data_IF_495021406233
#
_entry.id   IF_495021406233
#
_cell.length_a   1.000
_cell.length_b   1.000
_cell.length_c   1.000
_cell.angle_alpha   90.00
_cell.angle_beta   90.00
_cell.angle_gamma   90.00
#
_symmetry.space_group_name_H-M   'P 1'
#
loop_
_entity.id
_entity.type
_entity.pdbx_description
1 polymer ?
#
# COMPACT_ATOMS: atom_id res chain seq x y z
N UNK A 1 -18.41 -25.74 -9.30
CA UNK A 1 -17.25 -24.87 -9.76
C UNK A 1 -17.81 -23.48 -9.25
N UNK A 2 -17.33 -23.00 -8.32
CA UNK A 2 -17.65 -21.77 -8.08
C UNK A 2 -16.47 -20.40 -8.87
N UNK A 3 -17.41 -19.66 -9.91
CA UNK A 3 -16.85 -19.12 -10.41
C UNK A 3 -16.32 -17.79 -9.69
N UNK A 4 -14.75 -17.74 -9.31
CA UNK A 4 -14.11 -17.17 -8.74
C UNK A 4 -14.18 -15.60 -8.72
N UNK A 5 -15.27 -14.56 -7.84
CA UNK A 5 -15.36 -13.77 -8.10
C UNK A 5 -14.31 -12.54 -7.33
N UNK A 6 -12.80 -13.27 -7.77
CA UNK A 6 -11.41 -12.55 -7.39
C UNK A 6 -11.29 -11.61 -8.87
N UNK A 7 -12.11 -10.24 -8.18
CA UNK A 7 -11.54 -8.92 -9.37
C UNK A 7 -10.23 -9.40 -10.50
N UNK A 8 -8.79 -10.18 -9.91
CA UNK A 8 -7.77 -10.40 -10.29
C UNK A 8 -7.81 -11.74 -10.87
N UNK A 9 -6.98 -12.31 -11.81
CA UNK A 9 -6.66 -13.43 -12.47
C UNK A 9 -5.35 -13.66 -11.85
N UNK A 10 -5.30 -14.42 -10.81
CA UNK A 10 -3.95 -14.30 -10.38
C UNK A 10 -3.29 -15.38 -11.35
N UNK A 11 -3.72 -16.40 -12.01
CA UNK A 11 -2.78 -17.31 -12.93
C UNK A 11 -2.97 -16.89 -14.37
N UNK A 12 -3.46 -16.22 -14.21
CA UNK A 12 -3.15 -15.19 -15.61
C UNK A 12 -1.59 -14.18 -15.64
N UNK A 13 -2.00 -13.33 -14.00
CA UNK A 13 -0.71 -12.90 -13.77
C UNK A 13 0.91 -13.54 -13.81
N UNK A 14 0.52 -14.84 -13.46
CA UNK A 14 1.80 -15.52 -12.81
C UNK A 14 2.46 -15.84 -13.93
N UNK A 15 1.52 -15.97 -15.33
CA UNK A 15 1.56 -16.67 -16.67
C UNK A 15 2.04 -15.23 -17.52
N UNK A 16 1.95 -13.95 -17.33
CA UNK A 16 2.54 -12.63 -18.02
C UNK A 16 4.13 -12.74 -18.30
N UNK A 17 4.29 -12.58 -19.60
CA UNK A 17 5.79 -12.23 -19.59
C UNK A 17 6.42 -11.27 -20.86
N UNK A 18 7.89 -11.19 -20.37
CA UNK A 18 8.05 -10.06 -21.59
C UNK A 18 8.03 -10.06 -23.16
N UNK A 19 7.04 -9.68 -23.44
CA UNK A 19 6.36 -9.25 -25.36
C UNK A 19 5.54 -9.36 -24.83
N UNK A 20 4.75 -10.01 -24.24
CA UNK A 20 3.25 -10.46 -24.43
C UNK A 20 2.86 -8.59 -24.14
N UNK A 21 1.21 -7.98 -25.05
CA UNK A 21 1.04 -7.08 -24.97
C UNK A 21 0.01 -6.40 -23.79
N UNK A 22 0.09 -5.12 -23.56
CA UNK A 22 -0.26 -4.53 -22.40
C UNK A 22 -1.69 -5.02 -22.20
N UNK A 23 -2.45 -5.67 -23.10
CA UNK A 23 -3.70 -5.85 -23.11
C UNK A 23 -3.68 -7.30 -22.32
N UNK A 24 -3.00 -7.82 -22.04
CA UNK A 24 -2.30 -8.79 -21.59
C UNK A 24 -2.93 -9.19 -19.70
N UNK A 25 -1.92 -7.53 -19.28
CA UNK A 25 -2.41 -6.98 -18.33
C UNK A 25 -3.68 -6.48 -17.74
N UNK A 26 -4.08 -5.89 -18.17
CA UNK A 26 -5.76 -5.29 -18.59
C UNK A 26 -6.39 -6.70 -18.23
N UNK A 27 -6.44 -7.76 -19.30
CA UNK A 27 -7.23 -8.85 -19.09
C UNK A 27 -6.69 -9.42 -17.68
N UNK A 28 -5.69 -9.48 -16.78
CA UNK A 28 -5.56 -10.50 -15.68
C UNK A 28 -5.70 -9.43 -14.65
N UNK A 29 -5.71 -8.44 -14.83
CA UNK A 29 -6.46 -7.25 -13.86
C UNK A 29 -7.58 -7.41 -13.19
N UNK A 30 -8.73 -7.27 -14.74
CA UNK A 30 -9.98 -7.13 -14.41
C UNK A 30 -10.59 -6.08 -14.49
N UNK A 31 -11.74 -6.54 -13.12
CA UNK A 31 -11.95 -4.77 -12.61
C UNK A 31 -10.50 -4.08 -11.86
N UNK A 32 -9.73 -4.43 -11.70
CA UNK A 32 -9.01 -3.61 -11.27
C UNK A 32 -8.36 -2.64 -11.90
N UNK A 33 -7.93 -3.11 -13.29
CA UNK A 33 -7.44 -2.65 -14.15
C UNK A 33 -7.70 -0.85 -13.82
N UNK A 34 -6.59 -0.10 -13.81
CA UNK A 34 -6.98 1.06 -14.54
C UNK A 34 -5.65 1.99 -15.56
N UNK A 35 -5.91 2.62 -16.70
CA UNK A 35 -4.52 2.94 -17.38
C UNK A 35 -4.04 4.11 -16.80
N UNK A 36 -2.45 3.39 -16.94
CA UNK A 36 -1.37 3.92 -16.23
C UNK A 36 -1.23 5.07 -16.83
N UNK A 37 -0.76 6.06 -15.44
CA UNK A 37 -0.81 7.42 -16.09
C UNK A 37 0.18 7.17 -17.14
N UNK A 38 0.72 8.55 -17.95
CA UNK A 38 2.17 9.33 -19.11
C UNK A 38 3.16 9.27 -18.08
N UNK A 39 3.13 9.53 -17.20
CA UNK A 39 4.19 10.00 -16.17
C UNK A 39 4.82 8.97 -15.65
N UNK A 40 3.94 8.05 -15.42
CA UNK A 40 4.76 6.55 -14.82
C UNK A 40 5.85 6.12 -15.57
N UNK A 41 6.17 6.39 -16.87
CA UNK A 41 7.39 5.93 -17.94
C UNK A 41 6.65 4.08 -18.30
N UNK A 42 5.44 3.73 -17.91
CA UNK A 42 5.31 2.45 -18.51
C UNK A 42 4.81 1.93 -17.31
N UNK A 43 5.24 1.86 -15.95
CA UNK A 43 4.88 1.37 -14.90
C UNK A 43 3.44 1.07 -14.40
N UNK A 44 2.61 -0.03 -13.78
CA UNK A 44 2.01 -0.50 -13.97
C UNK A 44 2.29 -1.15 -11.93
N UNK A 45 1.59 -0.34 -11.10
CA UNK A 45 2.08 -0.94 -9.85
C UNK A 45 0.59 -1.09 -8.97
N UNK A 46 -0.35 -1.15 -9.59
CA UNK A 46 -1.71 -1.04 -8.55
C UNK A 46 -2.33 -2.04 -8.13
N UNK A 47 -1.65 -3.57 -8.15
CA UNK A 47 -1.52 -4.60 -7.51
C UNK A 47 -0.18 -4.71 -6.64
N UNK A 48 0.95 -3.62 -6.88
CA UNK A 48 2.24 -4.03 -5.56
C UNK A 48 1.61 -3.94 -4.44
N UNK A 49 0.86 -3.17 -3.83
CA UNK A 49 0.27 -3.97 -1.66
C UNK A 49 -0.46 -4.81 -1.74
N UNK A 50 -1.46 -5.18 -2.97
CA UNK A 50 -2.30 -6.58 -2.63
C UNK A 50 -2.14 -7.49 -2.90
N UNK A 51 -1.37 -7.88 -4.13
CA UNK A 51 -0.80 -9.24 -4.68
C UNK A 51 0.49 -8.78 -4.75
N UNK A 52 1.31 -8.11 -4.46
CA UNK A 52 2.79 -8.21 -4.89
C UNK A 52 3.14 -8.41 -6.42
N UNK A 53 2.19 -7.78 -7.09
CA UNK A 53 2.74 -7.61 -8.69
C UNK A 53 3.27 -6.12 -9.38
N UNK A 54 4.20 -6.09 -10.28
CA UNK A 54 4.46 -4.85 -10.77
C UNK A 54 4.82 -5.04 -11.91
N UNK A 55 4.23 -4.35 -13.18
CA UNK A 55 4.38 -4.52 -14.35
C UNK A 55 4.98 -3.49 -15.52
N UNK A 56 6.08 -3.35 -16.02
CA UNK A 56 6.52 -2.33 -16.73
C UNK A 56 6.37 -2.56 -18.11
N UNK A 57 6.03 -1.29 -18.98
CA UNK A 57 5.49 -1.60 -20.13
C UNK A 57 6.60 -0.54 -21.12
N UNK A 58 7.17 -1.39 -22.05
CA UNK A 58 8.18 -0.74 -22.68
C UNK A 58 7.37 0.06 -24.02
N UNK A 59 8.13 1.15 -24.50
CA UNK A 59 8.06 2.08 -25.64
C UNK A 59 7.23 1.42 -27.23
N UNK A 60 7.11 0.02 -27.15
CA UNK A 60 6.15 -0.35 -27.73
C UNK A 60 5.02 -0.78 -27.40
N UNK A 61 4.50 -0.58 -26.16
CA UNK A 61 3.37 -1.17 -25.81
C UNK A 61 3.59 -2.43 -25.23
N UNK A 62 4.90 -3.26 -25.37
CA UNK A 62 4.71 -4.77 -24.58
C UNK A 62 5.09 -4.24 -23.16
N UNK A 63 4.81 -5.56 -22.33
CA UNK A 63 5.64 -5.87 -21.27
C UNK A 63 6.75 -6.17 -21.57
N UNK A 64 7.51 -5.08 -20.91
CA UNK A 64 9.14 -5.13 -20.71
C UNK A 64 9.99 -6.05 -19.32
N UNK A 65 9.19 -5.82 -18.18
CA UNK A 65 9.51 -6.19 -17.00
C UNK A 65 8.56 -6.77 -15.91
N UNK A 66 8.36 -7.80 -15.35
CA UNK A 66 6.95 -7.96 -14.21
C UNK A 66 7.76 -8.36 -12.99
N UNK A 67 7.59 -7.94 -11.69
CA UNK A 67 8.28 -8.18 -10.73
C UNK A 67 7.07 -8.69 -10.02
N UNK A 68 7.51 -9.38 -9.04
CA UNK A 68 6.33 -10.05 -8.03
C UNK A 68 7.27 -10.68 -6.67
N UNK A 69 6.45 -10.22 -5.74
CA UNK A 69 7.07 -9.78 -4.55
C UNK A 69 6.52 -11.14 -3.55
N UNK A 70 6.79 -11.37 -1.99
CA UNK A 70 5.65 -12.11 -1.67
C UNK A 70 4.78 -11.77 -1.06
N UNK A 71 4.04 -11.15 -1.66
CA UNK A 71 2.66 -11.33 -1.36
C UNK A 71 2.30 -12.27 -2.38
N UNK A 72 2.85 -12.63 -3.57
CA UNK A 72 2.47 -13.36 -4.78
C UNK A 72 2.90 -14.81 -4.54
N UNK A 73 2.18 -15.30 -3.76
CA UNK A 73 2.30 -16.24 -3.48
C UNK A 73 1.62 -17.65 -4.52
N UNK A 74 2.61 -17.49 -5.54
CA UNK A 74 1.94 -18.29 -6.63
C UNK A 74 3.58 -19.49 -7.12
N UNK A 75 3.59 -19.88 -8.27
CA UNK A 75 4.39 -20.63 -9.03
C UNK A 75 5.16 -19.34 -10.57
N UNK A 76 5.78 -19.22 -10.33
CA UNK A 76 6.10 -18.02 -11.41
C UNK A 76 7.32 -18.76 -12.38
N UNK A 77 6.88 -18.86 -13.41
CA UNK A 77 8.29 -19.65 -14.73
C UNK A 77 8.50 -20.78 -13.99
N UNK A 78 7.87 -21.40 -13.17
CA UNK A 78 8.24 -23.25 -12.43
C UNK A 78 8.95 -22.80 -11.17
N UNK A 79 9.56 -21.46 -10.80
CA UNK A 79 9.70 -21.35 -9.20
C UNK A 79 8.52 -21.11 -8.72
N UNK A 80 8.42 -22.10 -7.20
CA UNK A 80 7.31 -21.42 -6.27
C UNK A 80 7.76 -20.46 -5.40
N UNK A 81 6.98 -19.37 -5.49
CA UNK A 81 7.51 -18.09 -4.60
C UNK A 81 7.60 -18.80 -2.92
N UNK A 82 8.52 -18.11 -1.96
CA UNK A 82 8.79 -18.85 -0.98
C UNK A 82 9.08 -20.19 -1.37
N UNK A 83 9.66 -20.81 -1.72
CA UNK A 83 10.64 -22.25 -1.63
C UNK A 83 11.66 -22.17 -1.29
N UNK A 84 12.26 -22.93 -0.43
CA UNK A 84 13.94 -22.64 0.49
C UNK A 84 14.90 -22.75 -0.92
N UNK A 85 16.25 -22.35 -0.56
CA UNK A 85 17.52 -22.25 -1.35
C UNK A 85 17.81 -23.78 -1.73
N UNK A 86 17.81 -24.55 -0.30
CA UNK A 86 18.04 -26.28 -0.49
C UNK A 86 17.10 -26.83 -1.69
N UNK A 87 15.89 -26.46 -1.78
CA UNK A 87 14.97 -26.70 -2.68
C UNK A 87 15.05 -26.31 -4.22
N UNK A 88 15.72 -25.19 -3.96
CA UNK A 88 15.55 -24.13 -5.57
C UNK A 88 16.38 -25.04 -6.75
N UNK A 89 17.75 -25.56 -6.21
CA UNK A 89 18.16 -26.42 -7.66
C UNK A 89 17.43 -27.64 -7.70
N UNK A 90 16.82 -28.24 -7.02
CA UNK A 90 15.82 -29.43 -7.42
C UNK A 90 14.76 -29.40 -8.13
N UNK A 91 14.27 -28.06 -7.73
CA UNK A 91 12.81 -27.66 -8.70
C UNK A 91 13.39 -26.99 -9.97
N UNK A 92 14.37 -26.17 -10.23
CA UNK A 92 15.06 -25.05 -11.40
C UNK A 92 16.63 -25.58 -11.68
N UNK A 93 16.47 -27.14 -11.81
CA UNK A 93 17.91 -27.49 -11.90
C UNK A 93 19.15 -26.30 -12.90
N UNK A 94 18.87 -25.75 -13.68
CA UNK A 94 19.56 -24.45 -14.85
C UNK A 94 19.85 -23.42 -13.95
N UNK A 95 19.44 -23.39 -12.90
CA UNK A 95 19.33 -21.81 -12.12
C UNK A 95 20.75 -21.43 -11.56
N UNK A 96 21.02 -20.23 -12.18
CA UNK A 96 22.28 -20.28 -11.33
C UNK A 96 22.77 -19.22 -10.35
N UNK A 97 22.68 -19.74 -9.28
CA UNK A 97 22.37 -19.17 -7.89
C UNK A 97 23.84 -18.34 -7.46
N UNK A 98 23.88 -17.14 -7.66
CA UNK A 98 25.06 -15.82 -7.24
C UNK A 98 25.40 -16.26 -6.01
N UNK A 99 26.48 -15.59 -5.08
CA UNK A 99 27.21 -15.55 -4.40
C UNK A 99 26.15 -14.44 -3.32
N UNK A 100 26.62 -14.65 -1.73
CA UNK A 100 25.99 -13.78 -0.93
C UNK A 100 26.05 -12.16 -0.98
N UNK A 101 25.49 -11.49 -1.00
CA UNK A 101 25.71 -9.87 -1.15
C UNK A 101 26.53 -9.57 0.13
N UNK A 102 27.26 -8.62 -0.06
CA UNK A 102 28.31 -8.34 0.67
C UNK A 102 27.88 -6.93 1.48
N UNK A 103 26.43 -6.61 1.29
CA UNK A 103 25.98 -5.59 1.56
C UNK A 103 24.80 -5.96 2.23
N UNK A 104 24.18 -7.30 2.32
CA UNK A 104 23.28 -7.66 2.85
C UNK A 104 23.06 -9.37 3.54
N UNK A 105 23.72 -9.38 4.24
CA UNK A 105 23.93 -10.88 5.06
C UNK A 105 22.73 -11.51 4.68
N UNK A 106 22.56 -12.84 4.25
CA UNK A 106 21.47 -13.72 3.66
C UNK A 106 20.59 -13.46 3.33
N UNK A 107 21.33 -12.22 2.08
CA UNK A 107 20.31 -11.86 0.76
C UNK A 107 21.86 -12.48 -0.45
N UNK A 108 21.00 -13.30 -1.29
CA UNK A 108 21.42 -13.86 -2.64
C UNK A 108 20.70 -13.48 -4.14
N UNK A 109 21.14 -13.61 -5.30
CA UNK A 109 20.40 -13.64 -6.51
C UNK A 109 20.39 -14.53 -6.97
N UNK A 110 19.58 -14.92 -7.81
CA UNK A 110 19.87 -16.13 -8.96
C UNK A 110 19.08 -15.77 -9.90
N UNK A 111 19.50 -16.69 -11.21
CA UNK A 111 19.42 -16.03 -12.67
C UNK A 111 19.54 -17.33 -13.03
N UNK A 112 18.00 -17.15 -14.15
CA UNK A 112 18.02 -18.04 -15.33
C UNK A 112 17.61 -17.24 -16.62
N UNK A 113 18.25 -17.87 -17.58
CA UNK A 113 17.29 -17.86 -18.91
C UNK A 113 16.68 -18.16 -19.61
N UNK A 114 15.65 -17.47 -19.83
CA UNK A 114 14.44 -17.96 -20.64
C UNK A 114 14.25 -17.19 -22.25
N UNK A 115 13.24 -18.20 -22.86
CA UNK A 115 13.42 -17.57 -24.44
C UNK A 115 12.81 -16.05 -24.16
N UNK A 116 11.99 -15.69 -23.42
CA UNK A 116 11.22 -14.31 -23.31
C UNK A 116 12.32 -13.52 -22.96
N UNK A 117 13.21 -13.56 -22.25
CA UNK A 117 14.13 -12.37 -21.54
C UNK A 117 14.59 -13.40 -20.11
N UNK A 118 15.07 -12.47 -19.36
CA UNK A 118 15.92 -13.08 -17.54
C UNK A 118 15.04 -13.44 -16.93
N UNK A 119 14.69 -14.97 -16.15
CA UNK A 119 14.59 -15.20 -15.00
C UNK A 119 15.02 -14.13 -13.61
N UNK A 120 15.01 -13.98 -12.79
CA UNK A 120 15.59 -13.02 -11.60
C UNK A 120 15.17 -13.52 -10.21
N UNK A 121 15.54 -14.09 -9.30
CA UNK A 121 15.15 -14.48 -7.68
C UNK A 121 16.18 -13.42 -6.69
N UNK A 122 15.31 -13.12 -5.91
CA UNK A 122 15.72 -12.18 -4.87
C UNK A 122 15.16 -13.34 -3.68
N UNK A 123 16.19 -13.93 -2.84
CA UNK A 123 16.49 -14.64 -2.05
C UNK A 123 16.90 -13.88 -1.15
N UNK A 124 15.92 -14.41 0.35
CA UNK A 124 16.23 -13.88 1.63
C UNK A 124 15.85 -14.74 2.53
N UNK A 125 16.63 -14.71 3.88
CA UNK A 125 16.08 -15.86 4.71
C UNK A 125 16.27 -17.34 4.35
N UNK A 126 17.23 -17.71 3.06
CA UNK A 126 16.78 -18.89 2.69
C UNK A 126 15.69 -19.35 1.79
N UNK A 127 15.05 -18.34 1.69
CA UNK A 127 13.76 -18.20 1.30
C UNK A 127 13.54 -17.48 -0.53
N UNK A 128 13.21 -17.93 -1.43
CA UNK A 128 12.56 -16.45 -2.36
C UNK A 128 11.83 -15.88 -2.42
N UNK A 129 12.08 -14.57 -1.90
CA UNK A 129 11.34 -13.43 -1.82
C UNK A 129 10.60 -12.23 -2.68
N UNK A 130 11.35 -12.41 -4.03
CA UNK A 130 10.99 -11.75 -4.58
C UNK A 130 11.28 -12.68 -6.10
N UNK A 131 10.60 -12.56 -7.61
CA UNK A 131 10.76 -12.92 -8.82
C UNK A 131 10.49 -12.09 -9.70
N UNK A 132 11.42 -12.02 -10.42
CA UNK A 132 11.25 -11.17 -11.48
C UNK A 132 11.31 -11.50 -12.98
N UNK A 133 11.06 -11.52 -14.19
CA UNK A 133 11.02 -11.45 -15.66
C UNK A 133 11.09 -10.20 -16.34
N UNK A 134 12.46 -10.47 -16.72
CA UNK A 134 13.09 -9.11 -17.88
C UNK A 134 13.41 -8.83 -19.20
N UNK A 135 12.97 -8.74 -20.42
CA UNK A 135 13.60 -7.97 -21.07
C UNK A 135 14.87 -7.15 -20.85
N UNK A 136 15.89 -8.03 -21.18
CA UNK A 136 17.15 -6.73 -20.98
C UNK A 136 16.98 -5.95 -21.67
N UNK A 137 16.68 -5.25 -23.45
CA UNK A 137 17.03 -4.88 -24.77
C UNK A 137 15.10 -4.19 -24.68
N UNK A 138 14.42 -4.09 -23.47
CA UNK A 138 13.81 -3.41 -23.15
C UNK A 138 13.66 -1.63 -22.98
N UNK A 139 13.15 -0.70 -23.92
CA UNK A 139 13.54 0.61 -23.98
C UNK A 139 12.44 1.16 -23.07
N UNK A 140 12.04 1.79 -21.83
CA UNK A 140 10.91 2.21 -21.11
C UNK A 140 10.52 4.07 -21.72
N UNK A 141 10.14 4.25 -21.40
CA UNK A 141 9.54 5.82 -21.10
C UNK A 141 10.01 6.61 -19.94
N UNK A 142 10.86 7.54 -20.19
CA UNK A 142 11.38 8.08 -18.47
C UNK A 142 9.84 8.72 -17.41
N UNK A 143 10.06 8.31 -16.65
CA UNK A 143 9.09 8.47 -15.43
C UNK A 143 9.21 10.49 -15.34
N UNK A 144 8.62 10.91 -15.01
CA UNK A 144 8.34 12.23 -14.79
C UNK A 144 7.43 12.96 -13.69
N UNK A 145 7.52 14.11 -13.06
CA UNK A 145 6.70 14.33 -11.88
C UNK A 145 4.80 14.45 -12.21
N UNK A 146 4.07 13.82 -11.85
CA UNK A 146 2.70 13.89 -12.08
C UNK A 146 2.28 15.14 -12.41
N UNK A 147 0.90 15.74 -12.73
CA UNK A 147 0.18 16.76 -12.69
C UNK A 147 0.01 17.50 -11.17
N UNK A 148 0.20 18.17 -10.51
CA UNK A 148 0.22 18.38 -9.28
C UNK A 148 -1.20 19.90 -9.43
N UNK A 149 -2.20 19.16 -8.72
CA UNK A 149 -3.48 20.45 -8.83
C UNK A 149 -3.07 21.39 -8.29
N UNK A 150 -3.56 22.96 -7.99
CA UNK A 150 -3.88 23.68 -7.31
C UNK A 150 -4.31 23.85 -6.16
N UNK A 151 -3.67 23.80 -4.77
CA UNK A 151 -4.50 23.86 -3.49
C UNK A 151 -5.69 23.98 -3.17
N UNK A 152 -6.37 24.16 -2.40
CA UNK A 152 -7.77 23.97 -2.64
C UNK A 152 -8.31 24.64 -1.21
N UNK A 153 -9.42 25.08 -0.91
CA UNK A 153 -9.83 25.11 0.69
C UNK A 153 -9.07 25.32 1.92
N UNK A 154 -9.84 25.19 3.08
CA UNK A 154 -9.07 25.01 4.40
C UNK A 154 -7.92 24.13 3.97
N UNK A 155 -6.97 24.21 4.92
CA UNK A 155 -6.15 23.12 5.73
C UNK A 155 -7.03 21.65 6.59
N UNK A 156 -7.10 20.63 6.07
CA UNK A 156 -7.69 19.68 6.66
C UNK A 156 -9.03 19.15 5.48
N UNK A 157 -9.08 19.83 4.59
CA UNK A 157 -10.60 20.38 3.95
C UNK A 157 -10.97 18.51 3.36
N UNK A 158 -11.98 17.76 3.38
CA UNK A 158 -12.85 18.43 3.97
C UNK A 158 -12.79 18.02 5.59
N UNK A 159 -12.40 17.31 5.51
CA UNK A 159 -12.18 17.10 7.17
C UNK A 159 -11.47 18.20 8.08
N UNK A 160 -12.19 18.48 9.43
CA UNK A 160 -12.00 19.38 10.12
C UNK A 160 -10.52 18.83 10.53
N UNK A 161 -9.58 18.42 10.92
CA UNK A 161 -8.41 17.90 11.34
C UNK A 161 -7.31 17.38 10.00
N UNK A 162 -6.17 18.20 10.04
CA UNK A 162 -5.50 18.51 8.68
C UNK A 162 -4.82 16.84 8.64
N UNK A 163 -4.50 15.78 9.88
CA UNK A 163 -3.62 15.26 10.20
C UNK A 163 -4.88 13.94 10.15
N UNK A 164 -5.96 13.92 9.81
CA UNK A 164 -6.67 13.12 10.06
C UNK A 164 -6.92 13.43 8.27
N UNK A 165 -6.72 14.05 7.23
CA UNK A 165 -6.76 14.00 6.25
C UNK A 165 -5.08 13.35 5.57
N UNK A 166 -4.25 13.73 6.41
CA UNK A 166 -2.93 12.93 5.97
C UNK A 166 -3.21 11.80 5.84
N UNK A 167 -3.73 10.80 7.14
CA UNK A 167 -4.13 9.44 7.45
C UNK A 167 -5.35 9.11 6.00
N UNK A 168 -5.70 9.16 5.25
CA UNK A 168 -6.37 9.26 4.24
C UNK A 168 -5.77 9.21 3.62
N UNK A 169 -5.15 10.33 2.53
CA UNK A 169 -3.94 10.13 1.93
C UNK A 169 -2.73 9.33 1.83
N UNK A 170 -2.59 8.95 3.01
CA UNK A 170 -1.66 7.85 3.42
C UNK A 170 -2.22 6.05 3.07
N UNK A 171 -3.71 5.62 3.09
CA UNK A 171 -4.35 5.03 2.74
C UNK A 171 -4.54 5.20 0.94
N UNK A 172 -4.40 5.97 0.77
CA UNK A 172 -4.76 6.10 -0.47
C UNK A 172 -3.40 6.13 -1.76
N UNK A 173 -2.33 6.58 -0.93
CA UNK A 173 -1.00 5.93 -1.62
C UNK A 173 -1.24 4.51 -0.99
N UNK A 174 -0.75 4.20 -0.47
CA UNK A 174 -1.23 2.66 -0.51
C UNK A 174 -1.56 1.94 -0.93
N UNK A 175 -3.03 2.25 -1.16
CA UNK A 175 -4.05 1.96 -2.30
C UNK A 175 -3.66 2.23 -3.87
N UNK A 176 -2.52 2.48 -4.08
CA UNK A 176 -1.79 3.17 -5.71
C UNK A 176 -3.46 4.18 -5.69
N UNK A 177 -4.75 4.59 -4.94
CA UNK A 177 -5.41 5.54 -5.40
C UNK A 177 -5.69 6.91 -5.40
N UNK A 178 -4.49 7.29 -5.23
CA UNK A 178 -3.96 8.55 -5.41
C UNK A 178 -2.23 8.43 -5.93
N UNK A 179 -1.80 9.68 -6.47
CA UNK A 179 -0.42 9.84 -7.09
C UNK A 179 -0.03 10.66 -6.99
N UNK A 180 0.91 11.07 -6.24
CA UNK A 180 1.83 12.27 -6.43
C UNK A 180 2.88 12.47 -6.60
N UNK A 181 3.61 11.33 -7.09
CA UNK A 181 4.85 11.15 -7.36
C UNK A 181 5.85 10.47 -6.48
N UNK A 182 7.13 10.83 -6.62
CA UNK A 182 7.76 10.44 -5.21
C UNK A 182 8.19 11.08 -4.08
N UNK A 183 8.22 11.48 -3.14
CA UNK A 183 8.56 12.58 -1.97
C UNK A 183 9.11 13.53 -2.24
N UNK A 184 10.73 13.49 -3.39
CA UNK A 184 11.26 14.20 -3.51
C UNK A 184 10.90 15.53 -4.99
N UNK A 185 9.68 14.33 -5.77
CA UNK A 185 8.91 15.23 -6.85
C UNK A 185 8.28 16.08 -5.89
N UNK A 186 7.19 16.02 -5.26
CA UNK A 186 6.62 16.93 -4.42
C UNK A 186 7.72 17.92 -4.33
N UNK A 187 8.47 17.66 -3.25
CA UNK A 187 8.91 18.72 -2.21
C UNK A 187 9.89 19.27 -3.55
N UNK A 188 10.28 18.97 -4.36
CA UNK A 188 10.89 20.04 -5.87
C UNK A 188 9.99 20.81 -6.52
N UNK A 189 8.52 20.37 -6.47
CA UNK A 189 7.58 21.54 -7.21
C UNK A 189 7.19 22.31 -6.53
N UNK A 190 7.06 22.14 -4.65
CA UNK A 190 6.69 23.26 -3.96
C UNK A 190 7.56 24.25 -2.99
N UNK A 191 8.99 23.32 -3.46
CA UNK A 191 10.17 24.26 -3.35
C UNK A 191 10.58 25.33 -4.49
N UNK A 192 9.98 24.46 -5.30
CA UNK A 192 10.71 25.29 -6.97
C UNK A 192 12.25 24.92 -7.17
N UNK A 193 12.72 24.21 -6.67
CA UNK A 193 14.17 23.43 -6.48
C UNK A 193 14.36 22.43 -5.97
N UNK A 194 15.61 21.54 -6.60
CA UNK A 194 15.94 20.17 -6.07
C UNK A 194 16.16 20.38 -4.42
N UNK A 195 15.59 18.57 -4.07
CA UNK A 195 15.75 18.42 -2.94
C UNK A 195 16.94 17.75 -2.83
N UNK A 196 17.71 18.50 -1.42
CA UNK A 196 19.05 17.99 -0.94
C UNK A 196 18.89 17.04 0.42
N UNK A 197 18.77 15.70 0.41
CA UNK A 197 18.65 14.95 1.43
C UNK A 197 19.09 15.09 3.06
N UNK A 198 20.80 15.32 2.71
CA UNK A 198 21.74 15.71 3.93
C UNK A 198 21.39 17.00 4.57
N UNK A 199 20.32 18.41 4.43
CA UNK A 199 19.66 19.55 4.65
C UNK A 199 18.60 19.36 4.65
N UNK A 200 17.48 18.60 3.83
CA UNK A 200 15.79 18.96 3.81
C UNK A 200 15.59 17.45 4.13
N UNK A 201 16.47 16.69 4.53
CA UNK A 201 16.02 15.49 5.28
C UNK A 201 15.62 15.44 6.34
N UNK A 202 15.98 15.75 6.96
CA UNK A 202 16.09 15.45 8.94
C UNK A 202 14.72 16.28 9.63
N UNK A 203 14.29 17.73 8.69
CA UNK A 203 13.50 18.37 9.22
C UNK A 203 12.07 17.75 8.49
N UNK A 204 10.82 18.88 9.34
CA UNK A 204 9.68 18.94 9.01
C UNK A 204 9.97 20.17 7.30
N UNK A 205 9.44 19.91 5.89
CA UNK A 205 9.20 20.61 4.65
C UNK A 205 7.60 21.28 5.31
N UNK A 206 7.83 22.76 5.38
CA UNK A 206 6.40 23.09 5.85
C UNK A 206 5.34 23.79 4.33
N UNK A 207 6.30 23.85 3.40
CA UNK A 207 5.45 23.94 1.84
C UNK A 207 5.09 22.66 1.57
N UNK A 208 5.64 21.57 1.95
CA UNK A 208 4.92 20.13 1.38
C UNK A 208 3.76 19.45 2.35
N UNK A 209 3.98 20.10 3.70
CA UNK A 209 2.95 20.11 4.66
C UNK A 209 1.67 20.65 4.30
N UNK A 210 1.90 22.28 4.13
CA UNK A 210 0.92 22.97 3.69
C UNK A 210 -0.04 22.16 2.30
N UNK A 211 0.52 22.21 1.09
CA UNK A 211 0.12 21.11 -0.03
C UNK A 211 -0.49 20.61 0.25
N UNK A 212 -0.07 18.71 1.16
CA UNK A 212 -1.01 17.82 1.34
C UNK A 212 -2.28 17.91 2.37
N UNK A 213 -1.90 19.14 3.11
CA UNK A 213 -3.30 19.32 3.63
C UNK A 213 -4.29 20.23 3.12
N UNK A 214 -4.09 20.54 1.94
CA UNK A 214 -4.66 21.51 0.98
C UNK A 214 -5.16 20.94 -0.19
N UNK A 215 -4.28 19.67 -0.29
CA UNK A 215 -4.78 18.68 -1.24
C UNK A 215 -6.12 18.42 -1.91
N UNK A 216 -6.42 19.03 -3.47
CA UNK A 216 -8.24 18.63 -3.48
C UNK A 216 -8.25 16.96 -3.20
N UNK A 217 -8.79 16.52 -2.37
CA UNK A 217 -9.54 14.88 -2.68
C UNK A 217 -11.25 15.04 -3.69
N UNK A 218 -11.25 14.18 -4.24
CA UNK A 218 -11.93 14.24 -4.46
C UNK A 218 -13.23 13.08 -3.94
N UNK A 219 -14.29 13.02 -4.17
CA UNK A 219 -15.40 12.07 -3.76
C UNK A 219 -15.34 10.88 -3.87
N UNK A 220 -14.77 10.47 -5.50
CA UNK A 220 -14.09 9.37 -6.13
C UNK A 220 -13.13 8.61 -4.76
N UNK A 221 -12.05 9.66 -4.72
CA UNK A 221 -11.01 9.34 -3.78
C UNK A 221 -11.50 8.99 -2.51
N UNK A 222 -12.41 9.86 -1.93
CA UNK A 222 -12.85 9.09 -0.18
C UNK A 222 -13.50 7.95 -0.65
N UNK A 223 -14.30 8.00 -1.96
CA UNK A 223 -14.79 6.48 -2.06
C UNK A 223 -14.03 5.58 -1.72
N UNK A 224 -12.97 5.58 -2.71
CA UNK A 224 -11.62 4.63 -2.69
C UNK A 224 -11.01 4.15 -1.54
N UNK A 225 -11.29 4.57 -0.31
CA UNK A 225 -10.58 4.12 1.06
C UNK A 225 -11.44 3.35 1.66
N UNK A 226 -10.32 2.09 1.99
CA UNK A 226 -10.92 0.87 2.22
C UNK A 226 -10.61 0.57 3.75
N UNK A 227 -9.59 1.28 4.34
CA UNK A 227 -8.69 0.89 5.04
C UNK A 227 -7.78 2.20 5.74
N UNK A 228 -8.02 2.51 6.65
CA UNK A 228 -7.09 3.93 7.28
C UNK A 228 -6.21 3.02 8.65
N UNK A 229 -4.79 3.46 9.16
CA UNK A 229 -4.17 2.98 9.88
C UNK A 229 -3.48 4.27 10.59
N UNK A 230 -3.63 4.64 11.64
CA UNK A 230 -3.06 5.44 12.22
C UNK A 230 -1.77 4.96 13.10
N UNK A 231 -0.58 5.14 12.24
CA UNK A 231 0.86 4.87 12.50
C UNK A 231 1.84 5.82 12.05
N UNK A 232 2.66 5.69 12.61
CA UNK A 232 4.04 6.47 12.10
C UNK A 232 4.85 6.17 10.61
N UNK A 233 4.29 5.10 10.42
CA UNK A 233 5.00 4.69 9.37
C UNK A 233 4.43 4.52 8.45
N UNK A 234 3.18 5.44 8.25
CA UNK A 234 2.21 6.35 6.94
C UNK A 234 2.72 6.42 5.56
N UNK A 235 2.14 6.13 4.73
CA UNK A 235 2.80 6.20 3.44
C UNK A 235 3.12 8.10 3.16
N UNK A 236 2.65 8.64 3.65
CA UNK A 236 2.34 10.45 3.55
C UNK A 236 3.18 10.76 4.43
N UNK A 237 3.81 10.08 5.74
CA UNK A 237 4.78 11.29 6.01
C UNK A 237 5.95 11.79 5.60
N UNK A 238 6.95 10.75 4.87
CA UNK A 238 7.51 11.05 3.98
C UNK A 238 8.10 12.04 3.24
N UNK A 239 6.91 12.44 2.47
CA UNK A 239 6.09 13.73 1.40
C UNK A 239 6.35 14.63 1.97
N UNK A 240 6.62 14.84 3.77
CA UNK A 240 6.65 16.28 4.15
C UNK A 240 7.92 16.40 5.51
N UNK A 241 8.44 14.93 5.44
CA UNK A 241 9.76 14.67 6.67
C UNK A 241 9.82 13.34 6.17
N UNK A 242 11.04 13.19 5.48
CA UNK A 242 11.97 12.06 4.72
C UNK A 242 12.52 11.36 5.89
N UNK A 243 13.00 11.52 7.17
CA UNK A 243 13.64 10.95 7.56
C UNK A 243 12.95 10.71 9.30
N UNK A 244 11.67 11.12 9.32
CA UNK A 244 11.19 11.39 10.26
C UNK A 244 10.45 10.11 11.11
N UNK A 245 11.28 10.29 12.24
CA UNK A 245 11.32 8.94 13.87
C UNK A 245 9.77 8.01 13.74
N UNK A 246 9.04 9.26 14.04
CA UNK A 246 7.90 9.00 14.27
C UNK A 246 7.55 9.29 16.09
N UNK A 247 8.38 10.23 16.17
CA UNK A 247 8.37 10.33 18.18
C UNK A 247 7.91 11.76 18.68
N UNK A 248 7.44 12.59 17.08
CA UNK A 248 7.08 14.04 17.67
C UNK A 248 5.16 13.86 16.96
N UNK A 249 4.82 15.08 17.40
CA UNK A 249 3.06 15.33 17.68
C UNK A 249 2.43 16.08 16.64
N UNK A 250 3.31 16.43 15.76
CA UNK A 250 3.05 17.57 14.56
C UNK A 250 2.22 16.75 13.61
N UNK A 251 2.24 14.79 13.62
CA UNK A 251 1.20 14.71 13.19
C UNK A 251 -0.08 13.93 13.73
N UNK A 252 -0.13 13.93 15.11
CA UNK A 252 -1.05 13.78 15.96
C UNK A 252 -2.47 14.13 15.39
N UNK A 253 -3.50 13.07 15.21
CA UNK A 253 -4.71 13.61 15.03
C UNK A 253 -5.80 13.49 16.56
N UNK A 254 -6.68 14.93 16.02
CA UNK A 254 -7.13 15.01 17.68
C UNK A 254 -8.66 14.92 17.31
N UNK A 255 -9.38 15.09 15.99
CA UNK A 255 -10.80 14.73 15.21
C UNK A 255 -11.18 13.94 14.15
N UNK A 256 -11.57 12.67 14.67
CA UNK A 256 -11.82 11.49 13.36
C UNK A 256 -12.97 12.39 13.22
N UNK A 257 -13.99 12.90 13.80
CA UNK A 257 -15.70 12.54 13.26
C UNK A 257 -15.90 12.79 11.87
N UNK A 258 -14.48 13.01 10.48
CA UNK A 258 -14.40 13.47 9.25
C UNK A 258 -14.09 11.78 8.55
N UNK A 259 -14.52 10.79 9.52
CA UNK A 259 -14.22 9.47 8.85
C UNK A 259 -15.37 9.17 8.18
N UNK A 260 -16.72 10.09 8.64
CA UNK A 260 -17.81 10.19 7.66
C UNK A 260 -17.73 10.19 6.63
N UNK A 261 -16.84 10.82 5.78
CA UNK A 261 -16.63 11.01 4.14
C UNK A 261 -15.64 9.79 3.60
N UNK A 262 -15.69 8.92 4.40
CA UNK A 262 -15.10 7.55 3.55
C UNK A 262 -15.89 6.59 3.85
N UNK A 263 -17.16 6.35 2.72
CA UNK A 263 -18.27 5.56 2.94
C UNK A 263 -18.06 4.16 2.75
N UNK A 264 -17.06 3.70 1.85
CA UNK A 264 -16.46 2.25 1.85
C UNK A 264 -15.45 1.84 3.05
N UNK A 265 -15.12 2.71 3.77
CA UNK A 265 -13.81 1.82 4.96
C UNK A 265 -14.30 0.53 5.52
N UNK A 266 -13.66 -0.03 5.64
CA UNK A 266 -13.89 -1.80 5.94
C UNK A 266 -12.97 -1.90 7.49
N UNK A 267 -11.91 -1.06 7.30
CA UNK A 267 -10.83 -1.59 8.21
C UNK A 267 -10.24 -0.26 8.82
N UNK A 268 -10.70 -0.03 10.31
CA UNK A 268 -10.07 0.68 10.84
C UNK A 268 -8.84 0.52 12.30
N UNK A 269 -7.36 0.81 12.35
CA UNK A 269 -6.82 0.12 12.98
C UNK A 269 -6.00 1.73 13.43
N UNK A 270 -5.64 1.73 15.02
CA UNK A 270 -4.58 2.34 15.82
C UNK A 270 -3.55 1.97 16.56
N UNK A 271 -2.47 2.37 16.40
CA UNK A 271 -1.60 2.19 16.87
C UNK A 271 -0.94 3.19 17.83
N UNK A 272 -0.81 4.57 16.93
CA UNK A 272 -0.30 5.76 17.85
C UNK A 272 -1.09 6.81 17.19
N UNK A 273 -0.44 7.61 17.16
CA UNK A 273 -1.04 9.50 16.39
C UNK A 273 -2.34 9.83 17.10
N UNK A 274 -2.44 9.40 18.04
CA UNK A 274 -4.01 9.84 18.52
C UNK A 274 -3.73 9.57 20.14
N UNK A 275 -4.54 10.64 21.30
CA UNK A 275 -4.31 10.20 22.84
C UNK A 275 -5.53 9.09 22.80
N UNK A 276 -6.87 9.45 22.25
CA UNK A 276 -8.03 8.56 22.66
C UNK A 276 -8.78 8.08 21.63
N UNK A 277 -9.33 7.43 21.55
CA UNK A 277 -10.43 6.67 20.46
C UNK A 277 -12.10 6.98 20.94
N UNK A 278 -12.51 7.91 20.20
CA UNK A 278 -13.93 7.78 20.69
C UNK A 278 -15.45 6.82 19.72
N UNK A 279 -15.77 5.98 20.01
CA UNK A 279 -15.84 4.33 19.15
C UNK A 279 -17.32 5.11 18.35
N UNK A 280 -18.24 6.19 19.53
CA UNK A 280 -19.28 6.50 18.95
C UNK A 280 -19.01 7.16 17.10
N UNK A 281 -17.76 7.57 16.70
CA UNK A 281 -17.46 7.87 15.87
C UNK A 281 -17.04 6.91 15.01
N UNK A 282 -17.40 5.83 14.89
CA UNK A 282 -16.74 4.86 13.81
C UNK A 282 -18.55 4.35 13.62
N UNK A 283 -19.75 4.44 13.98
CA UNK A 283 -21.18 4.13 14.04
C UNK A 283 -21.44 4.98 13.20
N UNK A 284 -21.52 5.75 12.41
CA UNK A 284 -21.50 6.15 10.68
C UNK A 284 -21.04 5.48 9.33
N UNK A 285 -19.91 4.48 10.27
CA UNK A 285 -19.57 3.66 8.87
C UNK A 285 -20.12 2.16 8.73
N UNK A 286 -21.05 2.15 8.13
CA UNK A 286 -21.83 0.81 7.89
C UNK A 286 -20.78 -0.24 7.32
N UNK A 287 -19.85 -0.20 6.83
CA UNK A 287 -19.04 -0.95 5.80
C UNK A 287 -18.39 -1.67 6.73
N UNK A 288 -17.85 -1.18 7.94
CA UNK A 288 -16.62 -0.68 8.85
C UNK A 288 -16.97 -2.74 9.66
N UNK A 289 -15.99 -4.00 9.09
CA UNK A 289 -15.43 -5.02 9.62
C UNK A 289 -14.21 -5.27 10.26
N UNK A 290 -13.34 -4.46 10.41
CA UNK A 290 -12.59 -4.22 11.45
C UNK A 290 -11.87 -3.03 12.41
N UNK A 291 -12.29 -3.74 13.58
CA UNK A 291 -11.69 -2.01 14.22
C UNK A 291 -10.45 -2.76 15.08
N UNK A 292 -9.33 -2.27 14.99
CA UNK A 292 -8.03 -2.32 15.90
C UNK A 292 -7.55 -1.33 16.73
N UNK A 293 -7.73 -1.43 18.05
CA UNK A 293 -7.56 0.16 18.18
C UNK A 293 -6.58 -0.23 19.84
N UNK A 294 -4.89 0.25 19.47
CA UNK A 294 -3.83 -0.33 20.69
C UNK A 294 -3.57 1.14 21.40
N UNK A 295 -4.93 2.15 21.95
CA UNK A 295 -4.68 3.24 22.38
C UNK A 295 -5.94 3.56 23.01
N UNK A 296 -6.13 3.73 24.14
CA UNK A 296 -7.18 3.96 25.10
C UNK A 296 -8.61 4.62 24.16
N UNK A 297 -9.59 4.36 24.16
CA UNK A 297 -10.73 4.24 23.90
C UNK A 297 -12.00 4.23 24.90
N UNK A 298 -12.98 5.30 24.31
CA UNK A 298 -13.66 5.63 25.12
C UNK A 298 -15.82 5.04 24.35
N UNK A 299 -16.60 4.87 24.82
CA UNK A 299 -17.62 4.48 24.57
C UNK A 299 -17.66 3.15 23.48
N UNK A 300 -16.62 2.29 24.08
CA UNK A 300 -16.67 0.49 24.01
C UNK A 300 -18.10 -0.18 23.00
N UNK A 301 -18.98 0.13 24.08
CA UNK A 301 -20.29 -0.20 23.89
C UNK A 301 -20.89 0.11 22.32
N UNK A 302 -20.32 1.11 21.79
CA UNK A 302 -21.27 1.68 20.24
C UNK A 302 -20.36 0.95 19.47
N UNK A 303 -19.76 -0.36 19.41
CA UNK A 303 -18.98 -1.58 18.94
C UNK A 303 -20.28 -1.96 18.47
N UNK A 304 -21.20 -2.48 19.32
CA UNK A 304 -22.47 -3.01 19.11
C UNK A 304 -23.48 -2.26 18.48
N UNK A 305 -23.19 -1.38 17.63
CA UNK A 305 -23.90 -0.46 17.08
C UNK A 305 -23.57 -0.58 15.29
N UNK A 306 -22.48 -1.43 15.50
CA UNK A 306 -21.70 -1.42 14.05
C UNK A 306 -22.00 -3.07 13.19
N UNK A 307 -22.94 -3.16 12.08
CA UNK A 307 -23.75 -3.53 11.95
C UNK A 307 -22.80 -5.18 11.05
N UNK A 308 -21.46 -4.27 10.42
CA UNK A 308 -21.20 -5.42 9.53
C UNK A 308 -19.89 -5.86 10.40
N UNK A 309 -19.45 -5.09 11.43
CA UNK A 309 -18.28 -6.05 12.58
C UNK A 309 -17.70 -7.51 12.39
N UNK A 310 -16.94 -7.69 12.24
CA UNK A 310 -16.30 -9.15 12.12
C UNK A 310 -15.27 -9.17 13.28
N UNK A 311 -14.34 -8.32 12.94
CA UNK A 311 -13.33 -8.32 14.20
C UNK A 311 -13.07 -7.01 14.57
N UNK A 312 -12.65 -7.42 16.35
CA UNK A 312 -12.63 -6.27 16.99
C UNK A 312 -11.79 -6.72 18.18
N UNK A 313 -10.70 -5.95 18.07
CA UNK A 313 -9.40 -6.56 19.13
C UNK A 313 -8.17 -5.14 19.64
N UNK A 314 -7.20 -5.62 20.37
CA UNK A 314 -6.29 -4.71 20.99
C UNK A 314 -6.65 -3.70 21.84
N UNK A 315 -7.47 -3.98 22.32
CA UNK A 315 -8.43 -2.62 22.85
C UNK A 315 -7.46 -2.93 24.80
N UNK A 316 -7.30 -1.92 25.68
CA UNK A 316 -6.91 -2.05 26.85
C UNK A 316 -7.67 -2.90 27.52
N UNK A 317 -7.55 -4.32 28.32
CA UNK A 317 -8.44 -4.62 29.19
C UNK A 317 -9.25 -3.83 30.06
N UNK A 318 -10.16 -4.13 30.97
CA UNK A 318 -11.30 -3.52 31.45
C UNK A 318 -12.03 -4.38 32.08
N UNK A 319 -12.60 -4.55 32.75
CA UNK A 319 -13.95 -5.58 33.43
C UNK A 319 -14.97 -4.88 32.64
N UNK A 320 -15.32 -3.75 32.79
CA UNK A 320 -16.38 -2.88 32.05
C UNK A 320 -16.93 -3.78 30.60
N UNK A 321 -15.22 -4.33 30.07
CA UNK A 321 -15.34 -4.33 28.47
C UNK A 321 -15.98 -5.76 28.45
N UNK A 322 -15.64 -6.22 29.59
CA UNK A 322 -15.75 -8.14 29.01
C UNK A 322 -17.38 -8.18 28.95
N UNK A 323 -18.21 -7.71 29.45
CA UNK A 323 -19.92 -7.88 28.96
C UNK A 323 -19.74 -7.62 27.04
N UNK A 324 -19.57 -6.83 26.74
CA UNK A 324 -19.42 -5.60 25.50
C UNK A 324 -18.70 -7.13 24.45
N UNK A 325 -17.44 -7.38 25.03
CA UNK A 325 -16.92 -8.11 24.23
C UNK A 325 -17.48 -9.75 23.94
N UNK A 326 -18.13 -10.34 25.04
CA UNK A 326 -19.00 -11.64 25.12
C UNK A 326 -20.25 -11.23 24.38
N UNK A 327 -20.41 -10.28 24.13
CA UNK A 327 -21.98 -9.81 23.22
C UNK A 327 -21.43 -9.80 21.53
N UNK A 328 -20.52 -9.30 21.60
CA UNK A 328 -19.65 -9.29 20.24
C UNK A 328 -19.33 -10.60 19.74
N UNK A 329 -18.95 -11.63 20.11
CA UNK A 329 -18.91 -12.71 20.31
C UNK A 329 -19.72 -13.82 20.48
N UNK A 330 -21.10 -13.83 20.90
CA UNK A 330 -22.39 -14.14 20.31
C UNK A 330 -23.15 -14.00 19.38
N UNK A 331 -22.24 -12.58 18.86
CA UNK A 331 -22.73 -12.01 17.11
C UNK A 331 -22.09 -12.58 16.12
N UNK A 332 -20.88 -13.57 16.68
CA UNK A 332 -20.07 -13.90 15.70
C UNK A 332 -18.74 -12.73 15.50
N UNK A 333 -18.37 -12.18 16.43
CA UNK A 333 -17.40 -11.60 15.91
C UNK A 333 -16.57 -11.53 16.70
N UNK A 334 -14.99 -11.79 16.03
CA UNK A 334 -13.98 -12.29 16.43
C UNK A 334 -13.32 -11.28 17.39
N UNK A 335 -13.06 -11.64 18.32
CA UNK A 335 -12.40 -10.23 19.68
C UNK A 335 -11.30 -11.45 19.91
N UNK A 336 -10.04 -10.17 20.05
CA UNK A 336 -8.58 -10.97 20.18
C UNK A 336 -7.87 -9.27 20.93
#
# INVERSE_FOLDING_TARGET
MAASNDPVDAAALAALRPGMPMSAVEKAMGSAWRTPAPHKGGVIDILENSYGVIVRIDRQGLIGRIDFNSRFMHTIAGVPMGISLADLRATVPDIEIGEESATSQGARFATKQLPEGTLSLRITFDKVYGIAIFNPKAEYAEPSAPPYPAVSGAPGAPFSDPNLKLAVMSSLLFAKALDIGTPQQLASHVLGRTVDLEQDGYELIPEALDYLVRYPLTDEQLAAVERIEFDGSGAVYPYAWYFWGGEESVFDIKDISGLRFCPNLKSFSVNSMIDKVDIRALVPLKKLERVDINVPSENVDALLDLPSLRKAGRFSPTPARHDIFEELERRGVQVY
#
